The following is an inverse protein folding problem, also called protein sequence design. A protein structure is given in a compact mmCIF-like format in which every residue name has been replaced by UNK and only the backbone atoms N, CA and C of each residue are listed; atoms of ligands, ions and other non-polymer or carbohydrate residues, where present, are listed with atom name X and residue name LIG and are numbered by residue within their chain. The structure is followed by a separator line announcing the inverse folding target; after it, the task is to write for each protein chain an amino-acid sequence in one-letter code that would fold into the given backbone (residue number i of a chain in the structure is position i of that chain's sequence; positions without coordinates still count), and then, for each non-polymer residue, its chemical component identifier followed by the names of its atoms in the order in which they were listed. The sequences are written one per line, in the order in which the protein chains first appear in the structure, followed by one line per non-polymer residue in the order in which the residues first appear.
data_IF_408471386242
#
_entry.id   IF_408471386242
#
_cell.length_a   1.000
_cell.length_b   1.000
_cell.length_c   1.000
_cell.angle_alpha   90.00
_cell.angle_beta   90.00
_cell.angle_gamma   90.00
#
_symmetry.space_group_name_H-M   'P 1'
#
loop_
_entity.id
_entity.type
_entity.pdbx_description
1 polymer ?
#
# COMPACT_ATOMS: atom_id res chain seq x y z
N UNK A 1 0.21 10.93 52.48
CA UNK A 1 0.79 9.93 51.62
C UNK A 1 1.10 10.57 50.25
N UNK A 2 2.28 10.46 49.45
CA UNK A 2 2.66 10.55 48.25
C UNK A 2 2.33 9.82 47.34
N UNK A 3 1.75 10.17 46.50
CA UNK A 3 1.65 9.48 44.70
C UNK A 3 2.91 9.91 44.23
N UNK A 4 3.82 9.20 44.25
CA UNK A 4 4.88 9.13 43.67
C UNK A 4 4.08 8.48 41.79
N UNK A 5 4.48 9.55 40.62
CA UNK A 5 3.96 8.77 39.75
C UNK A 5 4.87 8.60 38.77
N UNK A 6 5.32 7.18 38.80
CA UNK A 6 5.98 6.70 38.36
C UNK A 6 6.47 7.01 36.71
N UNK A 7 7.03 7.52 36.74
CA UNK A 7 7.52 8.06 34.67
C UNK A 7 7.86 6.82 34.01
N UNK A 8 6.94 6.31 33.33
CA UNK A 8 6.82 4.96 32.72
C UNK A 8 8.37 4.43 32.02
N UNK A 9 9.34 3.59 32.92
CA UNK A 9 10.44 2.85 32.45
C UNK A 9 9.75 2.03 31.49
N UNK A 10 10.18 1.57 30.02
CA UNK A 10 9.58 0.94 29.33
C UNK A 10 10.91 -0.16 29.66
N UNK A 11 10.04 -0.89 30.07
CA UNK A 11 11.22 -2.31 30.39
C UNK A 11 10.33 -3.48 29.63
N UNK A 12 11.56 -3.60 28.95
CA UNK A 12 11.55 -5.13 27.66
C UNK A 12 12.46 -5.75 27.63
N UNK A 13 12.85 -7.06 28.08
CA UNK A 13 13.76 -7.89 28.28
C UNK A 13 13.48 -9.42 28.68
N UNK A 14 14.40 -10.21 28.20
CA UNK A 14 14.20 -11.83 28.96
C UNK A 14 15.07 -12.43 30.68
N UNK A 15 14.56 -12.39 31.25
CA UNK A 15 15.10 -13.00 32.31
C UNK A 15 15.44 -13.73 32.07
N UNK A 16 16.84 -14.46 31.87
CA UNK A 16 17.41 -15.52 31.81
C UNK A 16 17.25 -16.62 32.90
N UNK A 17 17.32 -16.40 33.87
CA UNK A 17 17.47 -17.17 35.08
C UNK A 17 16.01 -17.61 35.30
N UNK A 18 15.08 -16.82 35.27
CA UNK A 18 13.60 -17.72 35.38
C UNK A 18 12.73 -17.64 33.88
N UNK A 19 13.49 -17.48 32.89
CA UNK A 19 12.73 -17.75 31.52
C UNK A 19 11.80 -17.11 31.50
N UNK A 20 11.55 -15.92 31.83
CA UNK A 20 10.54 -14.48 31.95
C UNK A 20 10.80 -13.70 30.80
N UNK A 21 9.73 -13.53 29.81
CA UNK A 21 9.46 -12.22 29.21
C UNK A 21 9.06 -10.95 30.04
N UNK A 22 9.60 -10.09 29.83
CA UNK A 22 8.99 -8.81 30.21
C UNK A 22 8.75 -7.73 29.42
N UNK A 23 7.56 -7.56 29.32
CA UNK A 23 7.19 -6.23 28.20
C UNK A 23 6.32 -5.17 28.58
N UNK A 24 6.47 -3.80 27.80
CA UNK A 24 5.03 -3.23 28.60
C UNK A 24 3.99 -3.37 27.10
N UNK A 25 2.62 -3.19 27.45
CA UNK A 25 1.45 -2.98 26.49
C UNK A 25 0.64 -2.49 26.75
N UNK A 26 0.15 -0.79 26.55
CA UNK A 26 -1.10 -0.56 26.82
C UNK A 26 -0.56 -0.09 28.00
N UNK A 27 0.51 0.34 28.83
CA UNK A 27 0.91 1.39 29.85
C UNK A 27 1.29 -0.21 31.29
N UNK A 28 0.92 -1.11 30.78
CA UNK A 28 1.22 -2.31 31.84
C UNK A 28 2.27 -3.27 31.52
N UNK A 29 2.87 -3.67 32.58
CA UNK A 29 4.13 -4.24 32.75
C UNK A 29 3.13 -5.75 32.46
N UNK A 30 3.86 -6.58 31.24
CA UNK A 30 3.12 -7.96 31.39
C UNK A 30 4.43 -9.04 31.03
N UNK A 31 4.31 -9.81 32.29
CA UNK A 31 5.23 -10.59 32.29
C UNK A 31 4.96 -12.08 32.16
N UNK A 32 5.25 -13.12 31.36
CA UNK A 32 4.46 -14.36 31.01
C UNK A 32 5.88 -15.02 31.27
N UNK A 33 6.04 -16.52 31.16
CA UNK A 33 7.43 -17.47 31.22
C UNK A 33 7.49 -17.20 29.56
N UNK A 34 8.90 -16.99 29.50
CA UNK A 34 9.37 -17.14 28.36
C UNK A 34 9.20 -19.24 27.96
N UNK A 35 8.43 -19.73 27.28
CA UNK A 35 8.12 -21.32 27.21
C UNK A 35 9.29 -21.40 26.04
N UNK A 36 10.68 -22.39 26.33
CA UNK A 36 12.09 -22.56 26.15
C UNK A 36 11.96 -23.35 24.98
N UNK A 37 11.11 -24.10 24.68
CA UNK A 37 10.33 -24.91 23.73
C UNK A 37 9.08 -25.43 23.21
N UNK A 38 8.57 -24.21 22.74
CA UNK A 38 7.83 -24.40 21.65
C UNK A 38 8.27 -25.12 20.67
N UNK A 39 7.54 -26.36 20.06
CA UNK A 39 7.67 -26.80 19.22
C UNK A 39 7.05 -25.89 17.90
N UNK A 40 7.83 -24.91 16.91
CA UNK A 40 7.43 -23.71 16.47
C UNK A 40 6.86 -24.91 15.10
N UNK A 41 5.47 -25.31 15.62
CA UNK A 41 4.14 -25.51 14.64
C UNK A 41 4.95 -25.11 13.26
N UNK A 42 4.96 -25.76 12.42
CA UNK A 42 5.18 -24.91 10.63
C UNK A 42 4.29 -25.60 9.78
N UNK A 43 3.17 -25.65 10.58
CA UNK A 43 1.55 -25.88 9.49
C UNK A 43 1.40 -24.84 8.33
N UNK A 44 0.87 -25.49 7.38
CA UNK A 44 1.00 -24.60 6.09
C UNK A 44 -0.04 -23.35 6.47
N UNK A 45 -1.10 -22.98 7.29
CA UNK A 45 -1.84 -22.19 7.46
C UNK A 45 -0.66 -21.15 8.05
N UNK A 46 -0.33 -21.41 9.31
CA UNK A 46 1.04 -20.84 9.99
C UNK A 46 1.76 -19.86 9.05
N UNK A 47 2.27 -20.69 8.52
CA UNK A 47 3.76 -20.52 6.91
C UNK A 47 2.94 -19.31 6.38
N UNK A 48 1.45 -19.57 5.96
CA UNK A 48 0.83 -18.31 4.93
C UNK A 48 0.46 -16.88 5.97
N UNK A 49 0.20 -16.98 7.10
CA UNK A 49 0.26 -16.12 8.09
C UNK A 49 1.57 -15.16 8.52
N UNK A 50 2.33 -16.13 8.56
CA UNK A 50 3.72 -15.28 8.35
C UNK A 50 4.14 -14.81 7.11
N UNK A 51 4.13 -15.22 6.03
CA UNK A 51 4.02 -14.35 4.94
C UNK A 51 3.17 -13.25 4.42
N UNK A 52 2.14 -13.36 4.80
CA UNK A 52 0.94 -12.06 5.14
C UNK A 52 1.30 -11.00 5.95
N UNK A 53 2.21 -11.28 7.28
CA UNK A 53 2.56 -10.48 7.84
C UNK A 53 4.07 -9.31 7.33
N UNK A 54 5.09 -10.59 7.02
CA UNK A 54 6.07 -10.24 6.32
C UNK A 54 5.50 -9.44 4.77
N UNK A 55 5.37 -9.56 4.14
CA UNK A 55 4.75 -9.03 3.02
C UNK A 55 3.93 -7.69 3.44
N UNK A 56 2.63 -7.77 4.22
CA UNK A 56 2.17 -6.32 4.66
C UNK A 56 3.35 -5.67 5.50
N UNK A 57 4.02 -5.84 5.77
CA UNK A 57 5.12 -4.88 6.61
C UNK A 57 6.14 -3.81 5.71
N UNK A 58 6.42 -5.05 4.90
CA UNK A 58 7.50 -4.35 3.75
C UNK A 58 6.57 -3.50 2.59
N UNK A 59 5.30 -3.90 2.14
CA UNK A 59 4.65 -3.14 1.68
C UNK A 59 3.91 -1.48 2.56
N UNK A 60 3.91 -1.81 3.71
CA UNK A 60 3.54 -0.77 4.44
C UNK A 60 5.13 0.24 4.94
N UNK A 61 6.14 -0.32 4.84
CA UNK A 61 7.13 0.66 4.90
C UNK A 61 7.71 0.69 3.26
N UNK A 62 7.00 0.99 2.20
CA UNK A 62 7.40 1.44 1.16
C UNK A 62 6.08 2.57 0.77
N UNK A 63 4.79 2.44 1.03
CA UNK A 63 4.20 2.92 1.11
C UNK A 63 4.20 4.50 2.54
N UNK A 64 4.46 3.95 3.36
CA UNK A 64 5.21 5.24 4.70
C UNK A 64 6.56 5.80 3.80
N UNK A 65 7.46 5.47 3.12
CA UNK A 65 8.81 5.82 2.16
C UNK A 65 8.28 7.14 1.82
N UNK A 66 7.53 7.22 0.95
CA UNK A 66 6.52 8.32 0.17
C UNK A 66 6.19 9.66 0.44
N UNK A 67 6.58 9.31 2.23
CA UNK A 67 6.08 10.55 3.37
C UNK A 67 4.34 10.66 3.60
N UNK A 68 3.66 10.37 3.19
CA UNK A 68 2.32 10.46 3.60
C UNK A 68 1.46 9.54 3.78
N UNK A 69 1.31 7.93 4.63
CA UNK A 69 0.50 7.59 4.51
C UNK A 69 -1.25 7.86 5.21
N UNK A 70 -2.68 7.18 4.15
CA UNK A 70 -3.41 8.07 4.35
C UNK A 70 -4.53 7.08 4.65
N UNK A 71 -4.21 6.35 5.83
CA UNK A 71 -4.86 5.37 6.87
C UNK A 71 -5.20 6.20 7.80
N UNK A 72 -6.16 6.41 8.54
CA UNK A 72 -6.85 7.04 9.46
C UNK A 72 -6.70 6.32 10.93
N UNK A 73 -6.11 6.98 11.97
CA UNK A 73 -6.41 6.11 13.57
C UNK A 73 -4.96 6.08 14.30
N UNK A 74 -3.44 6.94 13.69
CA UNK A 74 -2.30 6.90 14.05
C UNK A 74 -1.83 5.56 14.53
N UNK A 75 -1.95 4.89 15.66
CA UNK A 75 -1.37 3.61 15.82
C UNK A 75 -2.21 2.31 15.74
N UNK A 76 -3.19 2.43 14.94
CA UNK A 76 -4.17 1.71 14.51
C UNK A 76 -3.86 1.48 13.02
N UNK A 77 -3.42 2.50 12.23
CA UNK A 77 -3.56 2.74 10.58
C UNK A 77 -2.73 1.66 9.89
N UNK A 78 -1.59 0.80 11.01
CA UNK A 78 -1.14 -0.65 10.48
C UNK A 78 -2.25 -1.56 10.43
N UNK A 79 -2.92 -1.68 11.53
CA UNK A 79 -3.66 -2.20 11.76
C UNK A 79 -4.90 -2.52 11.06
N UNK A 80 -5.40 -1.40 10.60
CA UNK A 80 -6.41 -1.06 9.56
C UNK A 80 -5.68 -1.45 7.94
N UNK A 81 -4.27 -1.26 7.81
CA UNK A 81 -4.15 -1.79 6.70
C UNK A 81 -3.96 -2.89 6.26
N UNK A 82 -3.28 -3.68 7.61
CA UNK A 82 -3.37 -5.08 7.16
C UNK A 82 -4.60 -5.79 6.89
N UNK A 83 -6.00 -5.29 7.68
CA UNK A 83 -7.23 -5.59 7.42
C UNK A 83 -7.47 -5.81 6.09
N UNK A 84 -7.44 -4.85 5.40
CA UNK A 84 -7.59 -4.53 3.94
C UNK A 84 -6.72 -5.54 3.18
N UNK A 85 -5.75 -5.74 3.42
CA UNK A 85 -4.49 -6.41 2.84
C UNK A 85 -5.01 -7.67 2.85
N UNK A 86 -6.04 -8.26 3.63
CA UNK A 86 -6.37 -9.71 3.88
C UNK A 86 -7.17 -10.17 2.61
N UNK A 87 -7.81 -9.45 2.24
CA UNK A 87 -8.38 -9.65 0.43
C UNK A 87 -7.93 -9.35 -0.72
N UNK A 88 -6.10 -9.35 -0.06
CA UNK A 88 -5.04 -9.53 -1.49
C UNK A 88 -4.70 -11.10 -2.06
N UNK A 89 -4.59 -11.26 -2.82
CA UNK A 89 -3.55 -12.45 -3.86
C UNK A 89 -3.05 -12.80 -2.40
N UNK A 90 -2.32 -13.99 -2.03
CA UNK A 90 -1.38 -14.58 -1.39
C UNK A 90 -0.44 -14.77 -2.42
N UNK A 91 0.54 -14.30 -1.74
CA UNK A 91 2.27 -14.29 -2.07
C UNK A 91 3.02 -15.06 -1.60
N UNK A 92 3.94 -15.61 -2.08
CA UNK A 92 4.71 -16.54 -0.91
C UNK A 92 6.98 -16.18 -1.80
N UNK A 93 7.38 -15.31 -1.27
CA UNK A 93 8.62 -14.96 -0.91
C UNK A 93 9.58 -15.85 -0.47
N UNK A 94 11.14 -15.97 -0.89
CA UNK A 94 11.73 -16.46 0.35
C UNK A 94 12.03 -15.80 1.25
N UNK A 95 12.81 -16.31 2.43
CA UNK A 95 13.34 -15.66 3.69
C UNK A 95 14.60 -14.43 2.83
N UNK A 96 15.15 -14.89 2.29
CA UNK A 96 16.07 -13.56 2.09
C UNK A 96 15.04 -12.76 1.09
N UNK A 97 14.28 -12.97 0.04
CA UNK A 97 13.88 -11.95 -0.46
C UNK A 97 13.01 -10.70 0.44
N UNK A 98 11.67 -11.34 1.36
CA UNK A 98 11.64 -10.78 2.62
C UNK A 98 12.53 -9.47 3.25
N UNK A 99 14.15 -10.18 3.55
CA UNK A 99 14.95 -9.44 4.64
C UNK A 99 15.40 -8.55 3.99
N UNK A 100 15.56 -8.32 2.48
CA UNK A 100 15.85 -7.77 2.00
C UNK A 100 15.04 -6.47 0.81
N UNK A 101 13.78 -6.87 1.84
CA UNK A 101 12.79 -5.63 1.36
C UNK A 101 11.76 -5.88 0.55
N UNK A 102 12.29 -7.07 -0.15
CA UNK A 102 11.07 -8.03 -1.25
C UNK A 102 9.71 -7.15 -1.22
N UNK A 103 9.11 -6.96 -2.22
CA UNK A 103 7.80 -6.34 -2.28
C UNK A 103 6.84 -6.52 -3.55
N UNK A 104 5.69 -6.68 -3.57
CA UNK A 104 5.36 -6.86 -5.33
C UNK A 104 3.96 -6.41 -5.26
N UNK A 105 3.79 -5.96 -6.47
CA UNK A 105 3.11 -4.60 -7.01
C UNK A 105 1.44 -5.62 -7.04
N UNK A 106 0.37 -5.47 -5.84
CA UNK A 106 -0.92 -6.13 -6.64
C UNK A 106 -2.01 -5.77 -6.89
N UNK A 107 -2.68 -5.97 -7.60
CA UNK A 107 -4.22 -5.15 -8.04
C UNK A 107 -5.00 -4.50 -7.05
N UNK A 108 -5.66 -3.91 -6.54
CA UNK A 108 -6.54 -3.33 -5.84
C UNK A 108 -5.84 -2.86 -4.61
N UNK A 109 -4.69 -3.36 -4.44
CA UNK A 109 -3.58 -2.80 -3.02
C UNK A 109 -4.21 -1.30 -2.57
N UNK A 110 -4.57 -1.67 -1.02
CA UNK A 110 -4.90 -0.23 -0.18
C UNK A 110 -3.65 0.40 -0.64
N UNK A 111 -4.07 2.27 -0.89
CA UNK A 111 -2.83 2.96 -0.08
C UNK A 111 -3.48 4.13 0.68
N UNK A 112 -4.55 4.06 0.46
CA UNK A 112 -5.65 4.67 1.43
C UNK A 112 -7.04 4.21 2.19
N UNK A 113 -7.02 4.85 3.03
CA UNK A 113 -8.72 4.44 3.08
C UNK A 113 -8.81 5.99 4.64
N UNK A 114 -10.22 6.02 3.86
CA UNK A 114 -10.83 7.65 4.51
C UNK A 114 -12.53 6.94 4.76
N UNK A 115 -12.92 8.59 4.85
CA UNK A 115 -14.41 8.79 4.92
C UNK A 115 -14.92 9.81 3.74
N UNK A 116 -13.83 9.81 2.98
CA UNK A 116 -14.40 10.77 1.55
C UNK A 116 -15.00 10.06 0.90
N UNK A 117 -16.15 10.59 -0.20
CA UNK A 117 -15.91 9.23 -1.05
C UNK A 117 -15.04 9.05 -2.41
N UNK A 118 -15.28 7.53 -2.42
CA UNK A 118 -14.15 7.12 -3.62
C UNK A 118 -14.20 7.17 -4.87
N UNK A 119 -12.93 7.89 -5.92
CA UNK A 119 -13.08 7.94 -7.05
C UNK A 119 -12.90 6.45 -7.63
N UNK A 120 -13.59 6.23 -8.28
CA UNK A 120 -14.08 5.21 -8.97
C UNK A 120 -13.12 5.83 -10.17
N UNK A 121 -12.27 4.93 -10.93
CA UNK A 121 -11.27 4.64 -12.12
C UNK A 121 -11.30 3.77 -13.43
N UNK A 122 -11.24 3.67 -14.29
CA UNK A 122 -10.90 2.76 -14.89
C UNK A 122 -10.02 3.01 -16.06
N UNK A 123 -9.54 2.14 -16.79
CA UNK A 123 -8.75 2.28 -18.09
C UNK A 123 -9.21 2.90 -19.00
N UNK A 124 -8.76 3.75 -19.45
CA UNK A 124 -9.55 4.08 -21.06
C UNK A 124 -8.09 4.21 -21.58
N UNK A 125 -8.73 5.02 -23.25
CA UNK A 125 -7.33 5.60 -24.18
C UNK A 125 -7.82 7.22 -24.52
N UNK A 126 -7.62 7.97 -24.73
CA UNK A 126 -7.72 9.24 -25.36
C UNK A 126 -6.49 9.42 -26.10
N UNK A 127 -6.91 10.00 -27.63
CA UNK A 127 -6.19 9.86 -28.36
C UNK A 127 -4.72 9.01 -29.26
N UNK A 128 -5.58 8.14 -28.62
CA UNK A 128 -3.85 6.83 -29.00
C UNK A 128 -3.27 6.62 -27.43
N UNK A 129 -3.20 7.49 -26.84
CA UNK A 129 -2.60 7.40 -25.20
C UNK A 129 -3.63 7.23 -24.22
N UNK A 130 -2.41 6.58 -23.56
CA UNK A 130 -3.13 5.29 -21.97
C UNK A 130 -3.76 6.41 -21.33
N UNK A 131 -5.20 6.03 -20.59
CA UNK A 131 -6.12 7.05 -20.15
C UNK A 131 -6.41 6.57 -18.81
N UNK A 132 -6.59 7.18 -17.52
CA UNK A 132 -7.43 6.98 -16.23
C UNK A 132 -8.43 7.65 -15.98
N UNK A 133 -9.66 6.82 -17.03
CA UNK A 133 -10.88 7.96 -16.41
C UNK A 133 -11.29 7.31 -15.14
N UNK A 134 -11.60 8.71 -14.77
CA UNK A 134 -12.18 8.39 -13.41
C UNK A 134 -13.63 9.18 -12.91
N UNK A 135 -14.23 8.84 -12.39
CA UNK A 135 -15.81 9.44 -11.82
C UNK A 135 -15.87 10.45 -11.27
N UNK A 136 -14.82 11.48 -11.54
CA UNK A 136 -14.87 12.67 -11.14
C UNK A 136 -15.55 13.32 -12.34
N UNK A 137 -16.85 13.97 -12.02
CA UNK A 137 -17.56 15.01 -13.00
C UNK A 137 -16.73 16.17 -13.31
N UNK A 138 -16.85 16.24 -14.63
CA UNK A 138 -16.13 18.42 -14.60
C UNK A 138 -17.35 18.77 -15.32
N UNK A 139 -17.53 19.63 -15.05
CA UNK A 139 -18.70 21.22 -15.60
C UNK A 139 -18.16 21.59 -16.69
N UNK A 140 -16.99 21.60 -16.97
CA UNK A 140 -16.54 22.54 -18.25
C UNK A 140 -15.39 22.32 -19.05
N UNK A 141 -15.12 22.15 -20.53
CA UNK A 141 -14.15 21.28 -21.34
C UNK A 141 -12.66 22.09 -20.33
N UNK A 142 -11.70 21.46 -20.22
CA UNK A 142 -10.75 21.39 -19.64
C UNK A 142 -9.80 21.70 -21.42
N UNK A 143 -8.78 22.63 -21.19
CA UNK A 143 -7.90 23.09 -22.14
C UNK A 143 -6.65 22.17 -21.88
N UNK A 144 -5.97 21.99 -22.88
CA UNK A 144 -4.70 21.02 -23.10
C UNK A 144 -3.75 21.28 -21.66
N UNK A 145 -3.69 22.70 -21.06
CA UNK A 145 -2.57 22.56 -20.12
C UNK A 145 -3.86 23.50 -19.19
N UNK A 146 -4.80 23.16 -18.11
CA UNK A 146 -5.51 23.94 -17.03
C UNK A 146 -5.01 24.63 -16.12
N UNK A 147 -5.24 25.52 -15.52
CA UNK A 147 -4.52 26.36 -15.05
C UNK A 147 -5.31 26.01 -13.47
N UNK A 148 -4.43 26.56 -12.26
CA UNK A 148 -5.75 25.84 -10.69
C UNK A 148 -7.05 26.73 -11.18
N UNK A 149 -7.35 27.64 -11.93
CA UNK A 149 -8.36 28.28 -11.51
C UNK A 149 -9.71 27.73 -12.11
N UNK A 150 -8.98 26.93 -13.54
CA UNK A 150 -9.60 26.19 -14.74
C UNK A 150 -10.23 25.40 -13.89
N UNK A 151 -9.41 24.32 -13.13
CA UNK A 151 -9.69 23.25 -11.89
C UNK A 151 -10.88 23.27 -11.74
N UNK A 152 -10.65 24.87 -10.45
CA UNK A 152 -11.48 24.96 -9.82
C UNK A 152 -12.77 24.70 -10.40
N UNK A 153 -12.99 25.94 -11.50
CA UNK A 153 -14.12 26.18 -11.88
C UNK A 153 -15.08 24.54 -12.20
N UNK A 154 -13.64 23.86 -13.34
CA UNK A 154 -14.43 22.66 -13.24
C UNK A 154 -15.01 21.41 -12.28
N UNK A 155 -14.30 21.38 -11.23
CA UNK A 155 -14.37 20.13 -10.09
C UNK A 155 -15.85 21.22 -9.50
N UNK A 156 -15.56 22.22 -8.70
CA UNK A 156 -16.10 23.09 -7.78
C UNK A 156 -17.43 23.19 -8.17
N UNK A 157 -17.55 23.44 -9.73
CA UNK A 157 -18.68 24.42 -10.58
C UNK A 157 -20.07 23.82 -10.44
N UNK A 158 -19.93 22.22 -10.56
CA UNK A 158 -21.59 21.39 -10.63
C UNK A 158 -21.45 20.49 -9.01
N UNK A 159 -20.04 19.79 -8.99
CA UNK A 159 -19.78 18.85 -7.61
C UNK A 159 -19.65 20.23 -6.36
N UNK A 160 -20.94 19.97 -5.71
CA UNK A 160 -20.99 20.47 -4.30
C UNK A 160 -19.95 20.06 -3.42
N UNK A 161 -19.59 18.87 -3.91
CA UNK A 161 -18.48 18.13 -3.43
C UNK A 161 -17.10 18.58 -3.09
N UNK A 162 -16.61 19.05 -4.39
CA UNK A 162 -15.17 19.42 -4.20
C UNK A 162 -14.79 21.03 -3.63
N UNK A 163 -14.12 21.16 -2.99
CA UNK A 163 -13.90 22.37 -2.46
C UNK A 163 -12.50 23.00 -2.85
N UNK A 164 -12.52 24.21 -2.44
CA UNK A 164 -11.01 25.14 -2.59
C UNK A 164 -10.37 24.98 -2.17
N UNK A 165 -9.06 24.13 -2.05
CA UNK A 165 -8.31 23.59 -0.98
C UNK A 165 -7.99 22.39 -0.60
N UNK A 166 -9.27 21.74 -1.59
CA UNK A 166 -8.92 20.22 -1.87
C UNK A 166 -7.96 19.75 -2.43
N UNK A 167 -7.35 18.52 -2.48
CA UNK A 167 -6.11 18.06 -3.01
C UNK A 167 -6.51 16.71 -3.53
N UNK A 168 -5.83 16.95 -4.94
CA UNK A 168 -5.53 15.18 -5.69
C UNK A 168 -4.57 14.64 -5.61
N UNK A 169 -4.18 13.77 -4.91
CA UNK A 169 -3.01 13.31 -4.70
C UNK A 169 -2.68 11.24 -5.59
N UNK A 170 -1.71 11.49 -6.10
CA UNK A 170 -1.39 10.79 -7.73
C UNK A 170 -0.30 9.36 -6.68
N UNK A 171 -0.58 8.68 -6.23
CA UNK A 171 0.33 7.31 -6.12
C UNK A 171 0.75 7.19 -7.23
N UNK A 172 2.38 7.18 -7.70
CA UNK A 172 2.89 5.63 -9.29
C UNK A 172 3.47 4.74 -8.18
N UNK A 173 2.80 3.39 -8.41
CA UNK A 173 3.92 2.35 -7.82
C UNK A 173 4.52 1.98 -9.19
N UNK A 174 6.00 1.52 -8.78
CA UNK A 174 6.71 0.88 -10.45
C UNK A 174 7.09 -0.26 -8.76
N UNK A 175 6.93 -1.18 -10.12
CA UNK A 175 7.78 -2.48 -9.76
C UNK A 175 9.41 -3.00 -10.39
N UNK A 176 9.72 -3.14 -9.77
CA UNK A 176 11.13 -3.51 -10.61
C UNK A 176 11.72 -5.11 -9.89
N UNK A 177 12.99 -5.62 -10.33
CA UNK A 177 13.27 -6.18 -9.92
C UNK A 177 14.57 -6.40 -10.13
N UNK A 178 15.87 -5.94 -8.58
CA UNK A 178 17.09 -6.15 -8.20
C UNK A 178 17.49 -7.14 -7.59
N UNK A 179 18.91 -7.93 -8.15
CA UNK A 179 19.62 -9.21 -7.53
C UNK A 179 18.43 -10.24 -7.65
N UNK A 180 17.32 -10.37 -8.07
CA UNK A 180 16.42 -11.37 -8.27
C UNK A 180 15.22 -11.21 -7.11
N UNK A 181 15.06 -10.12 -6.39
CA UNK A 181 14.60 -9.32 -5.55
C UNK A 181 13.36 -8.56 -5.64
N UNK A 182 12.31 -8.54 -6.24
CA UNK A 182 11.13 -7.92 -6.52
C UNK A 182 11.05 -6.33 -5.49
N UNK A 183 10.85 -5.41 -6.12
CA UNK A 183 10.52 -4.15 -5.00
C UNK A 183 9.78 -3.46 -6.11
N UNK A 184 9.31 -2.86 -5.04
CA UNK A 184 7.93 -1.44 -5.43
C UNK A 184 8.30 -0.17 -4.30
N UNK A 185 8.43 0.64 -5.44
CA UNK A 185 9.16 1.64 -5.24
C UNK A 185 7.11 2.69 -5.49
N UNK A 186 7.24 3.48 -4.54
CA UNK A 186 6.09 4.34 -4.60
C UNK A 186 6.58 5.87 -4.23
N UNK A 187 6.18 6.67 -5.60
CA UNK A 187 6.11 8.16 -5.81
C UNK A 187 4.88 8.36 -5.28
N UNK A 188 4.55 9.51 -5.05
CA UNK A 188 3.32 10.52 -4.23
C UNK A 188 3.71 12.15 -5.17
N UNK A 189 2.71 12.29 -6.08
CA UNK A 189 2.37 14.12 -6.24
C UNK A 189 1.24 14.49 -5.79
N UNK A 190 1.12 15.60 -5.68
CA UNK A 190 -0.27 16.33 -4.72
C UNK A 190 -0.18 17.67 -5.89
N UNK A 191 -1.60 17.70 -6.20
CA UNK A 191 -2.35 18.71 -6.69
C UNK A 191 -3.44 19.29 -6.19
N UNK A 192 -2.80 21.11 -5.89
CA UNK A 192 -3.86 21.55 -4.87
C UNK A 192 -4.80 21.86 -5.54
N UNK A 193 -6.30 22.05 -5.23
CA UNK A 193 -7.58 22.69 -5.61
C UNK A 193 -7.82 24.36 -5.57
N UNK A 194 -6.28 24.77 -5.93
CA UNK A 194 -6.26 26.36 -5.44
C UNK A 194 -6.62 27.39 -6.99
N UNK A 195 -7.35 28.16 -6.47
CA UNK A 195 -7.07 29.35 -8.03
C UNK A 195 -5.97 30.18 -8.13
N UNK A 196 -5.59 29.97 -9.54
CA UNK A 196 -3.85 30.18 -9.95
C UNK A 196 -3.79 30.35 -11.58
N UNK A 197 -2.90 31.24 -12.17
CA UNK A 197 -2.37 30.86 -13.34
C UNK A 197 -1.62 29.49 -13.43
N UNK A 198 -1.05 28.86 -12.68
CA UNK A 198 0.09 27.65 -12.39
C UNK A 198 -0.42 26.68 -13.06
N UNK A 199 -0.42 25.86 -14.45
CA UNK A 199 -0.67 25.02 -14.84
C UNK A 199 -0.70 23.08 -14.12
N UNK A 200 -2.13 23.25 -13.80
CA UNK A 200 -2.54 21.94 -13.09
C UNK A 200 -2.00 20.63 -13.58
N UNK A 201 -1.41 19.79 -13.53
CA UNK A 201 -0.91 18.73 -13.88
C UNK A 201 0.10 17.87 -12.23
N UNK A 202 0.01 16.50 -13.13
CA UNK A 202 0.89 15.56 -12.64
C UNK A 202 2.10 15.57 -13.65
N UNK A 203 3.18 14.97 -13.06
CA UNK A 203 4.36 15.17 -13.31
C UNK A 203 4.89 14.22 -14.89
N UNK A 204 3.85 13.15 -15.06
CA UNK A 204 3.46 12.50 -16.67
C UNK A 204 2.30 12.13 -16.77
N UNK A 205 1.49 13.11 -16.10
CA UNK A 205 -0.01 12.67 -16.23
C UNK A 205 -1.21 14.17 -16.77
N UNK A 206 -1.49 14.27 -17.63
CA UNK A 206 -2.05 15.21 -18.22
C UNK A 206 -3.59 15.16 -17.63
N UNK A 207 -4.59 16.17 -17.10
CA UNK A 207 -5.44 16.22 -16.94
C UNK A 207 -6.43 16.12 -18.06
N UNK A 208 -7.45 15.85 -18.81
CA UNK A 208 -8.43 15.97 -19.79
C UNK A 208 -9.77 15.44 -19.46
N UNK A 209 -11.05 16.43 -20.06
CA UNK A 209 -12.07 16.40 -19.58
C UNK A 209 -12.64 15.50 -21.06
N UNK A 210 -13.11 14.05 -20.51
CA UNK A 210 -13.58 13.11 -21.37
C UNK A 210 -15.04 12.30 -20.96
N UNK A 211 -16.05 12.87 -22.06
CA UNK A 211 -17.64 12.17 -21.55
C UNK A 211 -17.79 12.92 -20.28
N UNK A 212 -17.71 14.40 -19.90
CA UNK A 212 -17.69 14.80 -19.01
C UNK A 212 -16.82 14.53 -17.61
N UNK A 213 -15.95 14.02 -17.37
CA UNK A 213 -15.14 13.16 -16.56
C UNK A 213 -13.91 13.76 -16.53
N UNK A 214 -12.85 13.66 -15.35
CA UNK A 214 -11.65 14.03 -15.41
C UNK A 214 -10.65 12.80 -15.76
N UNK A 215 -10.27 12.51 -17.22
CA UNK A 215 -8.90 11.59 -17.20
C UNK A 215 -7.67 11.57 -17.06
N UNK A 216 -6.90 11.60 -16.76
CA UNK A 216 -5.75 11.33 -16.32
C UNK A 216 -4.73 10.97 -17.42
N UNK A 217 -3.99 11.18 -18.50
CA UNK A 217 -3.79 10.87 -19.54
C UNK A 217 -2.14 10.60 -20.01
N UNK A 218 -1.49 9.87 -20.03
CA UNK A 218 0.27 9.45 -20.53
C UNK A 218 0.53 8.39 -20.96
N UNK A 219 1.75 8.82 -21.23
CA UNK A 219 2.61 7.35 -22.03
C UNK A 219 2.68 6.48 -21.27
N UNK A 220 3.24 6.59 -20.05
CA UNK A 220 3.70 5.82 -19.02
C UNK A 220 2.62 4.68 -18.65
N UNK A 221 1.08 5.48 -18.79
CA UNK A 221 0.04 3.99 -18.31
C UNK A 221 0.11 2.93 -19.39
N UNK A 222 1.13 2.99 -20.61
CA UNK A 222 1.01 1.36 -21.39
C UNK A 222 2.09 1.00 -20.36
N UNK A 223 2.78 0.95 -19.60
CA UNK A 223 3.53 0.18 -18.61
C UNK A 223 2.61 -0.78 -17.96
N UNK A 224 3.29 -2.00 -18.08
CA UNK A 224 3.15 -2.89 -17.31
C UNK A 224 3.59 -3.30 -15.79
N UNK A 225 4.41 -2.76 -15.85
CA UNK A 225 5.40 -2.64 -13.98
C UNK A 225 4.96 -1.51 -12.90
N UNK A 226 3.68 -1.08 -14.11
CA UNK A 226 3.31 0.39 -13.03
C UNK A 226 1.78 -0.12 -12.22
N UNK A 227 1.78 0.90 -11.28
CA UNK A 227 0.80 1.06 -10.77
C UNK A 227 0.43 2.49 -10.37
N UNK A 228 -1.04 2.94 -10.16
CA UNK A 228 -1.63 3.98 -10.02
C UNK A 228 -2.91 4.53 -9.25
N UNK A 229 -2.96 5.00 -7.82
CA UNK A 229 -3.90 5.29 -7.00
C UNK A 229 -4.19 6.72 -7.14
N UNK A 230 -5.36 7.47 -7.12
CA UNK A 230 -5.54 8.72 -7.00
C UNK A 230 -6.47 9.14 -6.04
N UNK A 231 -6.28 9.41 -4.85
CA UNK A 231 -6.69 9.79 -3.34
C UNK A 231 -6.99 11.47 -3.71
N UNK A 232 -8.72 11.31 -3.36
CA UNK A 232 -9.19 12.53 -2.85
C UNK A 232 -8.59 13.05 -1.20
N UNK A 233 -7.69 14.36 -0.97
CA UNK A 233 -7.68 14.66 0.59
C UNK A 233 -8.29 15.97 0.82
N UNK A 234 -8.89 16.49 2.18
CA UNK A 234 -9.26 17.46 2.46
C UNK A 234 -8.98 17.34 3.69
N UNK A 235 -7.77 18.46 4.32
CA UNK A 235 -7.72 18.58 5.79
C UNK A 235 -6.95 17.21 6.31
N UNK A 236 -7.36 16.49 7.20
CA UNK A 236 -7.40 15.09 7.61
C UNK A 236 -8.14 14.08 6.99
N UNK A 237 -8.62 14.28 6.05
CA UNK A 237 -9.49 13.12 5.47
C UNK A 237 -9.17 12.74 4.31
N UNK A 238 -9.67 11.47 3.92
CA UNK A 238 -9.42 11.30 2.37
C UNK A 238 -10.06 10.37 2.03
N UNK A 239 -10.26 10.15 0.82
CA UNK A 239 -11.00 8.81 0.14
C UNK A 239 -10.19 7.33 0.41
N UNK A 240 -11.13 6.49 0.55
CA UNK A 240 -10.21 4.80 0.15
C UNK A 240 -9.87 4.32 -1.19
N UNK A 241 -8.63 4.25 -1.58
CA UNK A 241 -8.09 4.12 -2.60
C UNK A 241 -7.43 2.81 -2.51
N UNK A 242 -7.89 2.15 -4.08
CA UNK A 242 -6.74 1.03 -4.08
C UNK A 242 -5.73 1.06 -5.44
N UNK A 243 -5.00 0.51 -5.70
CA UNK A 243 -3.71 0.31 -6.74
C UNK A 243 -4.66 -0.25 -8.29
N UNK A 244 -5.09 1.22 -9.30
CA UNK A 244 -5.19 0.27 -10.51
C UNK A 244 -4.13 -0.07 -11.42
N UNK A 245 -3.79 -1.39 -11.51
CA UNK A 245 -2.23 -1.99 -12.25
C UNK A 245 -2.53 -2.51 -12.99
N UNK A 246 -1.82 -3.13 -14.29
CA UNK A 246 -1.99 -3.97 -15.17
C UNK A 246 -0.49 -5.23 -14.87
N UNK A 247 0.24 -4.87 -13.96
CA UNK A 247 1.36 -5.59 -13.67
C UNK A 247 0.36 -7.00 -13.17
N UNK A 248 1.53 -8.22 -13.81
CA UNK A 248 1.28 -9.57 -13.14
C UNK A 248 2.89 -10.12 -13.06
N UNK A 249 3.33 -9.15 -12.47
CA UNK A 249 4.71 -9.96 -12.01
C UNK A 249 4.46 -10.81 -10.46
N UNK A 250 3.50 -10.26 -9.86
CA UNK A 250 2.94 -11.14 -8.63
C UNK A 250 2.74 -12.75 -9.14
N UNK A 251 2.12 -12.75 -9.89
CA UNK A 251 1.42 -13.87 -10.58
C UNK A 251 2.27 -15.60 -10.62
N UNK A 252 3.59 -15.44 -10.71
CA UNK A 252 4.68 -16.40 -10.27
C UNK A 252 4.60 -16.95 -8.69
N UNK A 253 4.43 -16.07 -7.81
CA UNK A 253 4.31 -16.14 -6.33
C UNK A 253 3.46 -16.44 -5.87
N UNK A 254 1.92 -16.77 -7.22
CA UNK A 254 1.22 -17.10 -6.25
C UNK A 254 0.79 -18.82 -6.22
N UNK A 255 1.68 -19.21 -6.86
CA UNK A 255 1.29 -20.69 -7.09
C UNK A 255 1.98 -21.71 -5.61
N UNK A 256 1.50 -22.76 -5.98
CA UNK A 256 1.87 -23.80 -4.75
C UNK A 256 3.42 -24.18 -4.79
N UNK A 257 4.21 -24.05 -6.27
CA UNK A 257 5.52 -24.21 -6.46
C UNK A 257 6.15 -23.03 -5.17
N UNK A 258 5.58 -21.67 -5.36
CA UNK A 258 6.21 -20.74 -4.50
C UNK A 258 5.81 -20.87 -3.07
N UNK A 259 4.81 -21.30 -2.84
CA UNK A 259 4.55 -21.62 -1.57
C UNK A 259 5.70 -22.62 -0.86
N UNK A 260 5.66 -23.96 -1.56
CA UNK A 260 6.80 -24.79 -1.44
C UNK A 260 8.33 -24.19 -1.48
N UNK A 261 8.78 -23.79 -2.49
CA UNK A 261 10.13 -23.25 -2.54
C UNK A 261 10.13 -21.94 -1.08
N UNK A 262 9.05 -20.86 -0.56
CA UNK A 262 9.41 -20.67 0.23
C UNK A 262 9.58 -21.06 1.52
N UNK A 263 8.47 -22.01 1.74
CA UNK A 263 8.44 -22.53 3.00
C UNK A 263 9.83 -23.50 2.90
N UNK A 264 10.56 -24.02 2.27
CA UNK A 264 11.90 -24.24 2.39
C UNK A 264 13.01 -23.51 3.04
N UNK A 265 12.86 -22.43 2.03
CA UNK A 265 13.88 -21.06 2.73
C UNK A 265 13.80 -20.94 4.56
N UNK A 266 12.30 -21.38 4.89
CA UNK A 266 12.48 -20.99 6.37
C UNK A 266 12.65 -22.16 7.25
N UNK A 267 13.29 -23.33 6.29
CA UNK A 267 13.04 -25.00 7.22
C UNK A 267 12.08 -26.10 7.00
N UNK A 268 11.42 -25.95 5.86
CA UNK A 268 10.60 -26.56 5.37
C UNK A 268 8.54 -26.22 6.41
N UNK A 269 7.99 -27.32 6.00
CA UNK A 269 6.46 -27.64 6.45
C UNK A 269 6.84 -28.64 7.34
N UNK A 270 5.96 -29.05 8.54
CA UNK A 270 5.77 -30.27 8.84
C UNK A 270 5.04 -30.77 8.77
N UNK A 271 5.05 -32.11 8.22
CA UNK A 271 4.41 -33.54 7.74
C UNK A 271 4.57 -33.21 6.30
N UNK A 272 5.45 -32.39 5.78
CA UNK A 272 5.37 -32.83 3.97
C UNK A 272 6.76 -33.35 4.12
N UNK A 273 6.81 -34.07 2.94
CA UNK A 273 8.51 -34.91 2.34
C UNK A 273 8.99 -33.60 1.60
N UNK A 274 10.14 -33.39 2.44
CA UNK A 274 11.24 -32.52 1.48
C UNK A 274 11.21 -32.52 -0.13
N UNK A 275 11.17 -32.10 -1.16
CA UNK A 275 11.10 -32.26 -2.15
C UNK A 275 12.60 -32.56 -2.46
N UNK A 276 12.88 -33.54 -2.54
CA UNK A 276 14.32 -34.23 -2.60
C UNK A 276 14.49 -32.89 -4.66
N UNK A 277 15.70 -32.76 -4.82
CA UNK A 277 15.75 -32.12 -6.10
C UNK A 277 15.78 -33.42 -6.45
N UNK A 278 15.58 -33.94 -7.91
CA UNK A 278 15.20 -34.92 -8.54
C UNK A 278 16.62 -35.15 -9.18
N UNK A 279 18.03 -35.90 -8.76
CA UNK A 279 19.27 -36.38 -9.11
C UNK A 279 18.89 -36.66 -10.77
N UNK A 280 18.58 -35.83 -11.36
CA UNK A 280 18.87 -35.66 -13.21
C UNK A 280 20.80 -36.01 -13.20
#
# INVERSE_FOLDING_TARGET
MAHMQKKGIKVSGRLEKDNLTVYTRCGKIIMRSATSEMPRSRTREQFISRQRVARNSNLWKALRASGNCLFAGGSTAYARYCSLMRKMPEVFMTKEMYRNGGTLLLPGMPVSDGILPDIGYQWGEVEGAGAIVTSIRVSTPLSLNPTGTDMVRALCGRNGYWKVGDTLRLYTLVQTVENMIPKVYVRMEEALLAPGDSVWRFANLEPRAVEGRLALVGNTLADRNRGWALVHRREDRSSSQGVLTRCTMYEPYTTEIALLQAAESYGGLTGQPFLTPGKG
#
